data_IF_987645493739
#
_entry.id   IF_987645493739
#
_cell.length_a   1.000
_cell.length_b   1.000
_cell.length_c   1.000
_cell.angle_alpha   90.00
_cell.angle_beta   90.00
_cell.angle_gamma   90.00
#
_symmetry.space_group_name_H-M   'P 1'
#
loop_
_entity.id
_entity.type
_entity.pdbx_description
1 polymer ?
#
# COMPACT_ATOMS: atom_id res chain seq x y z
N UNK A 1 -54.16 15.87 17.20
CA UNK A 1 -53.12 14.96 16.42
C UNK A 1 -51.94 14.86 15.64
N UNK A 2 -50.81 15.71 16.57
CA UNK A 2 -49.76 16.82 16.58
C UNK A 2 -48.91 16.11 14.89
N UNK A 3 -48.71 16.60 14.25
CA UNK A 3 -47.63 16.62 13.24
C UNK A 3 -46.01 16.04 13.90
N UNK A 4 -45.63 14.73 14.00
CA UNK A 4 -43.62 14.98 14.41
C UNK A 4 -43.17 15.23 13.27
N UNK A 5 -42.77 16.41 12.79
CA UNK A 5 -41.69 16.97 11.39
C UNK A 5 -40.45 16.51 11.98
N UNK A 6 -40.10 15.29 11.14
CA UNK A 6 -38.83 14.63 11.32
C UNK A 6 -38.12 15.53 10.31
N UNK A 7 -37.06 16.76 10.98
CA UNK A 7 -36.14 17.11 10.61
C UNK A 7 -34.78 16.40 10.68
N UNK A 8 -34.65 15.91 9.15
CA UNK A 8 -33.57 15.16 9.36
C UNK A 8 -32.23 16.17 10.14
N UNK A 9 -30.96 15.65 10.59
CA UNK A 9 -29.98 16.14 10.67
C UNK A 9 -29.68 17.14 9.84
N UNK A 10 -28.94 18.28 9.15
CA UNK A 10 -28.31 18.66 8.46
C UNK A 10 -27.36 17.79 8.45
N UNK A 11 -26.16 17.53 6.97
CA UNK A 11 -25.01 17.14 6.96
C UNK A 11 -24.02 17.70 7.85
N UNK A 12 -23.58 17.29 8.24
CA UNK A 12 -22.54 17.89 9.55
C UNK A 12 -20.85 18.57 8.19
N UNK A 13 -21.27 20.07 7.91
CA UNK A 13 -20.18 20.20 6.87
C UNK A 13 -18.84 20.05 7.48
N UNK A 14 -18.37 19.59 8.20
CA UNK A 14 -17.38 19.06 9.04
C UNK A 14 -16.31 18.59 7.66
N UNK A 15 -15.79 19.32 7.11
CA UNK A 15 -14.99 19.11 5.98
C UNK A 15 -13.65 18.18 6.30
N UNK A 16 -13.49 17.07 5.45
CA UNK A 16 -12.66 16.64 6.28
C UNK A 16 -11.45 16.54 7.00
N UNK A 17 -11.06 15.94 8.28
CA UNK A 17 -10.39 16.36 9.76
C UNK A 17 -8.73 16.55 8.76
N UNK A 18 -8.01 17.77 9.43
CA UNK A 18 -6.47 17.79 8.92
C UNK A 18 -6.23 16.51 8.91
N UNK A 19 -6.03 15.81 9.78
CA UNK A 19 -6.10 14.09 10.05
C UNK A 19 -5.97 13.21 8.64
N UNK A 20 -6.90 12.98 8.15
CA UNK A 20 -7.25 12.47 6.74
C UNK A 20 -6.82 12.66 5.58
N UNK A 21 -6.92 14.22 5.73
CA UNK A 21 -6.28 15.04 4.43
C UNK A 21 -4.20 14.81 4.88
N UNK A 22 -3.40 14.71 5.87
CA UNK A 22 -2.21 14.70 6.24
C UNK A 22 -1.88 12.95 5.95
N UNK A 23 -2.55 12.01 6.48
CA UNK A 23 -2.96 10.53 6.40
C UNK A 23 -2.66 10.27 4.60
N UNK A 24 -3.69 10.93 3.77
CA UNK A 24 -3.93 10.86 2.51
C UNK A 24 -2.60 11.24 1.69
N UNK A 25 -1.99 12.17 2.28
CA UNK A 25 -1.19 12.55 1.50
C UNK A 25 0.10 12.26 1.33
N UNK A 26 0.28 11.44 3.00
CA UNK A 26 1.43 10.61 3.30
C UNK A 26 1.27 9.64 2.37
N UNK A 27 0.21 8.62 2.57
CA UNK A 27 0.03 8.00 1.32
C UNK A 27 0.27 7.72 0.25
N UNK A 28 -0.15 8.87 -0.70
CA UNK A 28 0.13 9.09 -1.81
C UNK A 28 1.56 9.21 -2.03
N UNK A 29 2.67 9.57 -1.29
CA UNK A 29 4.21 9.97 -1.53
C UNK A 29 5.06 9.21 -0.52
N UNK A 30 4.80 8.18 -0.23
CA UNK A 30 5.49 7.23 0.78
C UNK A 30 7.07 7.13 0.69
N UNK A 31 7.37 6.97 -0.68
CA UNK A 31 8.60 6.94 -1.38
C UNK A 31 8.97 8.21 -1.53
N UNK A 32 8.66 9.36 -1.72
CA UNK A 32 9.09 10.82 -1.58
C UNK A 32 9.87 11.28 -0.20
N UNK A 33 8.89 10.72 1.12
CA UNK A 33 9.45 11.47 2.68
C UNK A 33 10.54 10.23 2.82
N UNK A 34 10.23 9.13 2.55
CA UNK A 34 11.41 7.38 2.96
C UNK A 34 12.77 7.43 2.11
N UNK A 35 12.53 7.99 0.63
CA UNK A 35 13.86 7.62 0.38
C UNK A 35 14.68 8.62 0.30
N UNK A 36 14.94 9.83 0.04
CA UNK A 36 15.65 11.05 0.96
C UNK A 36 16.29 10.52 2.12
N UNK A 37 15.42 9.84 3.24
CA UNK A 37 15.77 10.20 4.72
C UNK A 37 16.45 8.75 4.48
N UNK A 38 16.22 7.75 4.19
CA UNK A 38 16.78 6.55 3.67
C UNK A 38 18.18 7.24 3.19
N UNK A 39 18.23 7.23 2.28
CA UNK A 39 19.27 7.60 1.53
C UNK A 39 20.43 8.49 2.36
N UNK A 40 19.80 9.74 2.96
CA UNK A 40 20.52 10.57 4.50
C UNK A 40 21.30 9.76 5.25
N UNK A 41 20.56 8.96 5.77
CA UNK A 41 21.05 7.51 6.82
C UNK A 41 22.04 6.89 6.49
N UNK A 42 22.54 6.64 5.09
CA UNK A 42 23.53 5.29 4.51
C UNK A 42 24.58 6.40 4.47
N UNK A 43 24.35 7.76 3.74
CA UNK A 43 25.74 8.30 3.37
C UNK A 43 26.29 8.93 4.91
N UNK A 44 25.32 8.90 5.54
CA UNK A 44 25.87 9.48 7.40
C UNK A 44 26.09 8.10 7.39
N UNK A 45 26.77 7.21 7.56
CA UNK A 45 27.02 5.98 8.06
C UNK A 45 28.48 5.61 7.54
N UNK A 46 28.43 5.79 6.10
CA UNK A 46 29.76 5.72 5.62
C UNK A 46 30.59 6.52 5.36
N UNK A 47 29.46 7.93 5.92
CA UNK A 47 30.42 9.00 5.93
C UNK A 47 31.61 9.22 7.64
N UNK A 48 31.04 8.60 8.82
CA UNK A 48 31.69 7.87 9.87
C UNK A 48 31.22 9.20 10.98
N UNK A 49 30.01 9.63 10.93
CA UNK A 49 29.45 10.63 11.47
C UNK A 49 29.11 10.31 12.91
N UNK A 50 29.98 11.25 13.64
CA UNK A 50 29.68 10.56 15.08
C UNK A 50 28.06 10.38 15.56
N UNK A 51 27.13 11.57 14.67
CA UNK A 51 25.97 11.26 14.62
C UNK A 51 24.82 10.13 14.20
N UNK A 52 25.52 9.30 13.30
CA UNK A 52 25.27 8.40 12.04
C UNK A 52 24.28 7.56 12.81
N UNK A 53 24.82 6.85 13.97
CA UNK A 53 23.36 6.25 14.94
C UNK A 53 22.17 6.80 14.54
N UNK A 54 22.15 7.89 15.36
CA UNK A 54 21.11 8.80 16.03
C UNK A 54 20.30 9.33 14.50
N UNK A 55 20.60 9.60 13.37
CA UNK A 55 19.90 9.75 11.99
C UNK A 55 19.79 8.46 11.41
N UNK A 56 20.11 6.98 11.71
CA UNK A 56 19.55 5.87 11.16
C UNK A 56 18.64 5.57 11.98
N UNK A 57 18.39 5.59 13.34
CA UNK A 57 17.66 5.77 14.47
C UNK A 57 16.22 6.59 13.80
N UNK A 58 16.38 7.52 13.90
CA UNK A 58 15.21 8.59 13.27
C UNK A 58 14.74 8.18 11.96
N UNK A 59 15.36 7.59 10.80
CA UNK A 59 15.36 6.98 9.60
C UNK A 59 14.13 5.85 9.37
N UNK A 60 14.47 5.31 10.91
CA UNK A 60 14.04 4.06 10.74
C UNK A 60 12.44 4.17 11.80
N UNK A 61 12.70 5.24 12.48
CA UNK A 61 11.24 5.48 13.41
C UNK A 61 10.49 6.42 12.08
N UNK A 62 10.69 7.01 11.25
CA UNK A 62 9.71 7.85 10.23
C UNK A 62 9.63 6.64 9.03
N UNK A 63 10.35 6.00 9.26
CA UNK A 63 9.88 5.00 7.89
C UNK A 63 8.87 4.37 8.88
N UNK A 64 8.67 3.47 10.07
CA UNK A 64 7.87 2.92 10.54
C UNK A 64 6.76 3.65 10.37
N UNK A 65 6.61 5.13 10.93
CA UNK A 65 5.80 5.72 10.93
C UNK A 65 4.76 5.90 9.61
N UNK A 66 5.58 5.97 8.59
CA UNK A 66 5.08 6.12 6.90
C UNK A 66 4.56 5.12 6.25
N UNK A 67 5.34 3.67 7.02
CA UNK A 67 4.27 2.32 7.00
C UNK A 67 3.55 1.95 7.76
N UNK A 68 3.26 2.52 9.18
CA UNK A 68 2.02 2.32 9.35
C UNK A 68 0.70 3.51 9.18
N UNK A 69 1.16 4.36 8.63
CA UNK A 69 0.29 5.15 7.73
C UNK A 69 -0.59 4.56 6.21
N UNK A 70 0.96 3.82 5.88
CA UNK A 70 0.66 3.60 4.26
C UNK A 70 -0.38 1.99 4.68
N UNK A 71 0.28 1.33 5.83
CA UNK A 71 -1.12 0.29 5.93
C UNK A 71 -2.44 0.32 6.27
N UNK A 72 -2.70 1.38 7.36
CA UNK A 72 -3.69 1.89 7.63
C UNK A 72 -4.67 2.41 6.44
N UNK A 73 -4.38 3.47 5.55
CA UNK A 73 -4.75 3.66 4.33
C UNK A 73 -5.11 2.56 3.67
N UNK A 74 -5.50 0.99 3.98
CA UNK A 74 -5.74 -0.17 3.04
C UNK A 74 -7.50 -0.38 3.01
N UNK A 75 -8.05 0.01 3.99
CA UNK A 75 -9.95 -0.15 4.40
C UNK A 75 -10.62 -0.14 3.35
N UNK A 76 -10.21 0.71 1.90
CA UNK A 76 -10.90 1.41 0.86
C UNK A 76 -10.15 1.88 -0.04
N UNK A 77 -10.14 1.24 -1.03
CA UNK A 77 -9.02 2.13 -2.49
C UNK A 77 -9.68 3.26 -2.49
N UNK A 78 -9.21 4.75 -1.91
CA UNK A 78 -9.65 6.04 -2.36
C UNK A 78 -9.70 6.43 -3.58
N UNK A 79 -10.44 7.35 -3.97
CA UNK A 79 -10.81 7.75 -5.85
C UNK A 79 -9.71 8.53 -6.18
N UNK A 80 -8.46 8.93 -5.20
CA UNK A 80 -7.47 9.38 -5.57
C UNK A 80 -6.16 8.34 -6.08
N UNK A 81 -6.61 6.93 -5.85
CA UNK A 81 -5.95 5.66 -5.06
C UNK A 81 -6.25 5.14 -7.15
N UNK A 82 -7.76 5.24 -7.00
CA UNK A 82 -8.37 5.03 -8.62
C UNK A 82 -7.71 5.46 -9.45
N UNK A 83 -7.78 7.24 -9.27
CA UNK A 83 -7.30 7.81 -10.05
C UNK A 83 -5.96 7.87 -11.36
N UNK A 84 -5.00 7.50 -9.64
CA UNK A 84 -3.95 7.06 -10.55
C UNK A 84 -3.09 5.72 -10.76
N UNK A 85 -4.72 4.75 -10.87
CA UNK A 85 -4.25 3.80 -11.59
C UNK A 85 -4.05 3.84 -12.98
N UNK A 86 -3.06 3.16 -13.33
CA UNK A 86 -3.03 2.75 -14.96
C UNK A 86 -4.14 2.59 -16.03
N UNK A 87 -3.96 3.09 -16.91
CA UNK A 87 -5.24 3.40 -17.65
C UNK A 87 -4.91 2.11 -18.75
N UNK A 88 -4.26 1.32 -18.56
CA UNK A 88 -4.29 -0.26 -19.28
C UNK A 88 -3.93 -1.18 -17.94
N UNK A 89 -4.75 -1.51 -16.77
CA UNK A 89 -3.76 -2.15 -15.90
C UNK A 89 -3.26 -4.12 -16.43
N UNK A 90 -4.00 -4.77 -17.05
CA UNK A 90 -3.46 -5.58 -17.80
C UNK A 90 -2.05 -5.73 -18.05
N UNK A 91 -1.88 -4.20 -18.97
CA UNK A 91 -0.61 -4.38 -19.60
C UNK A 91 0.77 -4.01 -18.24
N UNK A 92 0.06 -3.03 -17.37
CA UNK A 92 0.83 -2.97 -16.22
C UNK A 92 1.34 -4.02 -15.66
N UNK A 93 0.16 -5.28 -15.27
CA UNK A 93 0.67 -6.46 -14.43
C UNK A 93 1.23 -7.17 -15.12
N UNK A 94 1.50 -7.07 -16.25
CA UNK A 94 2.36 -8.24 -17.43
C UNK A 94 3.97 -7.55 -17.33
N UNK A 95 3.65 -6.01 -17.40
CA UNK A 95 5.32 -5.31 -16.93
C UNK A 95 5.65 -5.82 -16.06
N UNK A 96 4.77 -5.66 -14.68
CA UNK A 96 5.65 -5.84 -13.36
C UNK A 96 5.46 -6.77 -12.88
N UNK A 97 5.26 -7.84 -13.66
CA UNK A 97 4.80 -9.66 -12.94
C UNK A 97 5.93 -10.49 -12.37
N UNK A 98 7.30 -9.58 -12.49
CA UNK A 98 8.45 -10.34 -11.34
C UNK A 98 8.41 -9.08 -10.42
N UNK A 99 8.22 -8.57 -10.37
CA UNK A 99 8.16 -7.40 -9.22
C UNK A 99 6.58 -8.08 -7.89
N UNK A 100 5.86 -7.85 -8.87
CA UNK A 100 4.61 -8.80 -8.07
C UNK A 100 4.88 -10.03 -7.43
N UNK A 101 5.42 -10.82 -8.39
CA UNK A 101 5.64 -12.27 -7.88
C UNK A 101 6.68 -11.83 -6.79
N UNK A 102 7.83 -11.13 -6.67
CA UNK A 102 8.62 -10.85 -5.99
C UNK A 102 8.03 -10.34 -4.25
N UNK A 103 7.06 -9.18 -4.51
CA UNK A 103 6.20 -9.38 -3.55
C UNK A 103 5.41 -10.44 -2.38
N UNK A 104 4.97 -10.83 -3.35
CA UNK A 104 4.16 -12.29 -2.85
C UNK A 104 5.30 -12.94 -2.38
N UNK A 105 6.20 -13.35 -2.90
CA UNK A 105 7.20 -13.88 -2.63
C UNK A 105 7.72 -13.28 -0.85
N UNK A 106 8.24 -12.65 -0.65
CA UNK A 106 8.79 -11.31 0.44
C UNK A 106 7.54 -11.64 1.65
N UNK A 107 6.30 -11.69 1.35
CA UNK A 107 5.21 -11.66 2.22
C UNK A 107 4.55 -12.95 2.79
N UNK A 108 5.53 -13.90 2.46
CA UNK A 108 5.30 -15.54 2.86
C UNK A 108 6.22 -15.43 3.95
N UNK A 109 5.83 -16.32 4.31
CA UNK A 109 6.85 -16.82 6.22
C UNK A 109 8.19 -17.23 5.40
N UNK A 110 8.67 -17.79 4.35
CA UNK A 110 9.70 -18.37 4.07
C UNK A 110 10.86 -17.21 3.55
N UNK A 111 9.56 -16.03 3.08
CA UNK A 111 10.58 -14.87 2.24
C UNK A 111 10.03 -13.99 3.52
N UNK A 112 9.72 -13.64 4.43
CA UNK A 112 10.03 -12.82 5.42
C UNK A 112 11.26 -13.27 6.44
N UNK A 113 11.58 -15.23 7.00
CA UNK A 113 12.60 -15.79 7.06
C UNK A 113 13.58 -15.09 6.79
N UNK A 114 13.65 -14.85 5.26
CA UNK A 114 14.98 -14.63 4.71
C UNK A 114 15.43 -12.97 4.26
N UNK A 115 14.20 -12.37 4.59
CA UNK A 115 14.76 -10.56 5.16
C UNK A 115 14.84 -10.65 6.53
N UNK A 116 14.42 -11.08 7.14
CA UNK A 116 15.16 -10.98 8.32
C UNK A 116 16.57 -11.47 8.82
N UNK A 117 16.75 -12.90 7.94
CA UNK A 117 18.34 -13.06 7.78
C UNK A 117 19.13 -12.45 6.86
N UNK A 118 18.46 -11.71 5.50
CA UNK A 118 19.33 -10.74 5.08
C UNK A 118 19.27 -9.21 5.79
N UNK A 119 18.81 -9.25 6.64
CA UNK A 119 18.82 -8.12 7.58
C UNK A 119 19.74 -8.05 8.89
N UNK A 120 19.67 -9.42 9.37
CA UNK A 120 20.99 -9.61 10.47
C UNK A 120 22.27 -9.67 9.74
N UNK A 121 22.82 -10.41 8.98
CA UNK A 121 23.58 -10.26 8.04
C UNK A 121 24.52 -8.80 8.19
N UNK A 122 23.31 -7.77 7.53
CA UNK A 122 23.44 -6.33 7.26
C UNK A 122 23.78 -5.63 8.68
N UNK A 123 23.17 -5.95 9.77
CA UNK A 123 23.49 -5.72 11.13
C UNK A 123 25.58 -5.78 11.65
N UNK A 124 24.98 -7.26 11.41
CA UNK A 124 26.58 -7.98 11.79
C UNK A 124 27.42 -7.24 11.00
N UNK A 125 27.23 -7.20 9.81
CA UNK A 125 28.45 -6.66 8.52
C UNK A 125 28.84 -4.84 9.28
N UNK A 126 27.57 -4.44 9.38
CA UNK A 126 28.25 -2.38 10.35
C UNK A 126 28.87 -2.75 11.37
N UNK A 127 28.50 -3.83 12.15
CA UNK A 127 29.51 -4.07 13.53
C UNK A 127 30.61 -4.71 13.29
N UNK A 128 30.95 -5.55 12.55
CA UNK A 128 31.97 -6.46 12.71
C UNK A 128 33.35 -6.17 11.44
N UNK A 129 32.48 -5.35 10.21
CA UNK A 129 33.81 -5.21 8.82
C UNK A 129 33.37 -3.51 9.28
N UNK A 130 32.49 -3.02 8.77
CA UNK A 130 33.02 -0.97 8.70
C UNK A 130 31.67 -0.81 8.89
N UNK A 131 31.88 0.59 9.62
CA UNK A 131 30.62 1.37 9.89
C UNK A 131 30.30 2.19 8.53
N UNK A 132 28.52 2.57 8.32
CA UNK A 132 28.02 2.26 7.65
C UNK A 132 27.45 1.21 6.08
N UNK A 133 27.80 0.26 6.51
CA UNK A 133 27.83 -1.07 6.02
C UNK A 133 27.01 -1.95 6.59
N UNK A 134 25.55 -1.86 8.28
CA UNK A 134 25.19 -1.76 8.51
C UNK A 134 24.05 -1.01 8.05
N UNK A 135 24.13 -0.11 7.41
CA UNK A 135 22.86 1.03 7.54
C UNK A 135 22.35 0.60 5.36
N UNK A 136 23.21 0.02 5.20
CA UNK A 136 22.77 -0.73 3.60
C UNK A 136 21.31 -1.47 3.85
N UNK A 137 21.44 -2.42 5.44
CA UNK A 137 20.28 -2.88 5.79
C UNK A 137 18.60 -2.06 5.30
N UNK A 138 18.76 -0.65 5.14
CA UNK A 138 17.51 0.44 5.35
C UNK A 138 17.20 0.30 4.02
N UNK A 139 18.34 -0.36 2.78
CA UNK A 139 17.23 -0.44 1.22
C UNK A 139 16.66 -1.57 1.33
N UNK A 140 16.05 -2.86 2.40
CA UNK A 140 15.54 -3.82 2.49
C UNK A 140 13.91 -2.81 2.86
N UNK A 141 14.00 -2.32 4.02
CA UNK A 141 12.42 -1.68 3.54
C UNK A 141 11.97 -0.69 2.59
N UNK A 142 12.85 0.37 2.23
CA UNK A 142 12.52 0.91 1.03
C UNK A 142 12.35 0.19 -0.27
N UNK A 143 12.93 -1.05 -0.30
CA UNK A 143 12.34 -2.25 -1.42
C UNK A 143 11.14 -2.37 -1.10
N UNK A 144 10.67 -3.02 -0.05
CA UNK A 144 9.46 -3.80 0.60
C UNK A 144 8.69 -2.15 0.18
N UNK A 145 8.59 -0.95 0.99
CA UNK A 145 7.57 0.12 0.56
C UNK A 145 7.25 -0.14 -0.96
N UNK A 146 8.82 0.12 -1.61
CA UNK A 146 8.68 0.49 -3.08
C UNK A 146 7.43 -0.42 -3.87
N UNK A 147 7.49 -1.85 -3.82
CA UNK A 147 6.57 -3.06 -3.53
C UNK A 147 5.03 -2.87 -3.77
N UNK A 148 4.93 -2.63 -2.37
CA UNK A 148 3.72 -2.25 -1.57
C UNK A 148 2.98 -1.10 -2.52
N UNK A 149 3.66 0.08 -2.87
CA UNK A 149 3.27 1.11 -3.59
C UNK A 149 2.99 0.75 -4.94
N UNK A 150 3.47 -0.46 -5.89
CA UNK A 150 3.25 -0.95 -6.93
C UNK A 150 2.28 -1.58 -7.28
N UNK A 151 2.05 -3.40 -5.96
CA UNK A 151 1.08 -3.95 -5.57
C UNK A 151 -0.23 -3.09 -5.45
N UNK A 152 -0.68 -1.87 -4.90
CA UNK A 152 -1.08 -1.12 -4.01
C UNK A 152 -1.96 -1.03 -5.78
N UNK A 153 -1.53 -0.46 -6.51
CA UNK A 153 -2.06 0.37 -7.75
C UNK A 153 -2.41 -0.89 -8.51
N UNK A 154 -2.38 -1.81 -8.93
CA UNK A 154 -3.01 -3.17 -9.50
C UNK A 154 -3.32 -4.13 -8.65
N UNK A 155 -3.47 -4.06 -7.37
CA UNK A 155 -4.29 -4.73 -6.63
C UNK A 155 -5.20 -5.61 -7.21
N UNK A 156 -6.41 -4.77 -7.37
CA UNK A 156 -7.77 -5.51 -8.27
C UNK A 156 -7.49 -6.63 -9.27
N UNK A 157 -6.39 -6.05 -10.31
CA UNK A 157 -5.76 -7.03 -11.19
C UNK A 157 -4.60 -7.88 -10.70
N UNK A 158 -3.78 -7.96 -9.92
CA UNK A 158 -2.94 -8.51 -9.55
C UNK A 158 -3.39 -10.17 -9.53
N UNK A 159 -2.87 -11.42 -10.06
CA UNK A 159 -3.17 -12.50 -10.08
C UNK A 159 -2.82 -13.86 -8.82
N UNK A 160 -2.45 -12.77 -8.01
CA UNK A 160 -2.18 -13.21 -6.40
C UNK A 160 -2.39 -12.91 -5.99
N UNK A 161 -3.32 -11.97 -5.66
CA UNK A 161 -4.25 -11.60 -5.16
C UNK A 161 -5.90 -11.93 -5.54
N UNK A 162 -6.53 -12.88 -4.07
CA UNK A 162 -7.91 -13.27 -4.45
C UNK A 162 -8.94 -11.99 -4.81
N UNK A 163 -8.57 -11.29 -5.31
CA UNK A 163 -9.67 -10.32 -5.14
C UNK A 163 -11.01 -10.41 -5.98
N UNK A 164 -10.62 -11.84 -6.84
CA UNK A 164 -11.94 -12.52 -7.72
C UNK A 164 -11.36 -13.96 -7.40
N UNK A 165 -11.32 -14.12 -6.27
CA UNK A 165 -11.69 -15.73 -5.72
C UNK A 165 -12.37 -15.62 -4.37
N UNK A 166 -12.79 -14.28 -4.01
CA UNK A 166 -14.05 -14.34 -3.21
C UNK A 166 -15.45 -15.35 -3.55
N UNK A 167 -16.01 -16.37 -2.96
CA UNK A 167 -16.77 -16.84 -2.64
C UNK A 167 -18.05 -15.83 -2.54
N UNK A 168 -17.63 -15.32 -3.73
CA UNK A 168 -19.35 -14.62 -3.90
C UNK A 168 -19.63 -15.74 -5.16
N UNK A 169 -20.31 -16.66 -4.63
CA UNK A 169 -21.35 -17.04 -5.40
C UNK A 169 -22.29 -16.21 -5.12
N UNK A 170 -22.44 -14.95 -5.25
CA UNK A 170 -23.37 -13.60 -5.41
C UNK A 170 -24.10 -14.58 -6.89
N UNK A 171 -24.91 -15.70 -6.92
CA UNK A 171 -26.38 -15.47 -7.93
C UNK A 171 -26.54 -14.70 -8.21
N UNK A 172 -25.59 -14.11 -9.60
CA UNK A 172 -26.44 -13.02 -10.54
C UNK A 172 -27.43 -13.34 -10.30
N UNK A 173 -28.87 -12.62 -10.00
CA UNK A 173 -29.78 -13.08 -10.53
C UNK A 173 -30.55 -13.35 -11.79
N UNK A 174 -31.19 -14.83 -12.21
CA UNK A 174 -31.01 -15.15 -13.38
C UNK A 174 -31.50 -13.95 -13.71
N UNK A 175 -31.27 -13.09 -14.89
CA UNK A 175 -32.22 -12.34 -15.88
C UNK A 175 -33.36 -12.29 -16.11
N UNK A 176 -34.92 -12.11 -15.09
CA UNK A 176 -36.15 -12.35 -15.10
C UNK A 176 -36.09 -11.75 -16.50
N UNK A 177 -37.50 -12.80 -17.15
CA UNK A 177 -37.65 -12.49 -18.44
C UNK A 177 -38.25 -11.13 -18.36
N UNK A 178 -37.62 -10.02 -19.37
CA UNK A 178 -38.81 -8.55 -19.51
C UNK A 178 -40.10 -8.73 -19.44
N UNK A 179 -41.37 -8.69 -18.52
CA UNK A 179 -42.64 -9.06 -19.02
C UNK A 179 -42.95 -8.82 -20.59
N UNK A 180 -42.95 -7.41 -21.06
CA UNK A 180 -43.01 -6.27 -22.44
C UNK A 180 -42.09 -7.62 -23.12
N UNK A 181 -41.46 -8.62 -23.39
CA UNK A 181 -40.94 -9.46 -24.45
C UNK A 181 -41.84 -10.56 -24.36
N UNK A 182 -43.04 -11.14 -23.21
CA UNK A 182 -42.90 -12.07 -23.37
C UNK A 182 -45.29 -11.80 -23.53
N UNK A 183 -44.83 -10.62 -24.49
CA UNK A 183 -46.98 -10.62 -24.96
C UNK A 183 -46.90 -11.22 -26.60
N UNK A 184 -47.64 -12.14 -26.58
CA UNK A 184 -47.59 -12.38 -27.74
C UNK A 184 -49.01 -11.26 -28.22
N UNK A 185 -48.07 -11.50 -29.78
CA UNK A 185 -48.90 -10.59 -30.44
C UNK A 185 -50.23 -11.15 -31.35
N UNK A 186 -51.11 -11.20 -30.58
CA UNK A 186 -52.59 -11.77 -31.22
C UNK A 186 -52.72 -11.44 -32.36
N UNK A 187 -52.79 -11.63 -33.56
CA UNK A 187 -53.38 -11.28 -34.59
C UNK A 187 -54.33 -12.21 -34.94
#
# INVERSE_FOLDING_TARGET
MSRHDHRAPAPDDEGPSRLVRLRSAIAHHPLLLGGPLIAVAIAAGFADAKESSVVSLGAVVVFIVVQLFTLAHDDRLCLRCIAESPADPARAVETRRRWLRLFHSATTTAGVAVLVVVAAVGVAAGLLIRPGWGDLVLVLPLGTMALTVVHRRIEPWCPYCGWGHGDDDEDAPEPTPDPDVAAPLSR
#
